data_IF_075671661253
#
_entry.id   IF_075671661253
#
_cell.length_a   1.000
_cell.length_b   1.000
_cell.length_c   1.000
_cell.angle_alpha   90.00
_cell.angle_beta   90.00
_cell.angle_gamma   90.00
#
_symmetry.space_group_name_H-M   'P 1'
#
loop_
_entity.id
_entity.type
_entity.pdbx_description
1 polymer ?
#
# COMPACT_ATOMS: atom_id res chain seq x y z
N UNK A 1 -10.14 8.36 3.73
CA UNK A 1 -10.06 7.73 2.58
C UNK A 1 -8.18 7.69 3.17
N UNK A 2 -7.76 6.29 2.75
CA UNK A 2 -6.40 6.10 3.20
C UNK A 2 -6.18 6.70 1.82
N UNK A 3 -6.40 6.99 0.62
CA UNK A 3 -5.57 7.19 -0.48
C UNK A 3 -5.40 9.06 -0.57
N UNK A 4 -6.27 9.64 -0.03
CA UNK A 4 -7.11 11.03 0.09
C UNK A 4 -5.54 11.74 -0.37
N UNK A 5 -4.65 11.22 0.46
CA UNK A 5 -3.34 12.30 0.68
C UNK A 5 -2.35 11.65 0.21
N UNK A 6 -2.31 10.56 -0.99
CA UNK A 6 -1.54 9.91 -1.91
C UNK A 6 -1.95 10.34 -3.27
N UNK A 7 -0.35 10.88 -3.78
CA UNK A 7 -0.83 11.48 -5.21
C UNK A 7 -0.31 10.22 -6.11
N UNK A 8 -1.01 10.41 -7.52
CA UNK A 8 -1.44 9.97 -8.36
C UNK A 8 -2.34 8.72 -8.26
N UNK A 9 -3.71 8.89 -7.48
CA UNK A 9 -4.81 8.03 -6.94
C UNK A 9 -6.10 8.48 -7.52
N UNK A 10 -5.61 8.81 -9.16
CA UNK A 10 -6.44 9.00 -9.89
C UNK A 10 -7.13 7.47 -10.53
N UNK A 11 -5.93 6.92 -11.01
CA UNK A 11 -6.28 5.34 -11.42
C UNK A 11 -7.29 4.44 -10.49
N UNK A 12 -6.78 4.53 -9.78
CA UNK A 12 -7.27 3.63 -8.44
C UNK A 12 -8.86 3.85 -8.04
N UNK A 13 -9.45 5.33 -8.48
CA UNK A 13 -10.64 5.75 -7.86
C UNK A 13 -11.66 5.14 -9.65
N UNK A 14 -10.50 4.87 -10.40
CA UNK A 14 -11.38 4.75 -11.82
C UNK A 14 -11.58 2.97 -11.83
N UNK A 15 -10.88 2.12 -11.28
CA UNK A 15 -10.62 0.41 -11.19
C UNK A 15 -11.33 0.03 -10.51
N UNK A 16 -11.75 1.13 -9.27
CA UNK A 16 -12.94 0.44 -8.24
C UNK A 16 -14.51 1.04 -8.21
N UNK A 17 -15.28 0.99 -7.90
CA UNK A 17 -16.17 1.92 -8.01
C UNK A 17 -16.25 2.56 -6.15
N UNK A 18 -15.94 1.39 -4.77
CA UNK A 18 -15.50 1.87 -3.93
C UNK A 18 -14.35 1.23 -4.11
N UNK A 19 -13.59 1.62 -3.72
CA UNK A 19 -11.77 1.81 -3.12
C UNK A 19 -12.17 0.87 -1.68
N UNK A 20 -11.81 -0.40 -1.91
CA UNK A 20 -11.77 -0.90 -0.51
C UNK A 20 -10.45 -0.40 0.55
N UNK A 21 -10.88 -0.88 1.94
CA UNK A 21 -10.03 -0.17 2.77
C UNK A 21 -9.07 -1.55 2.82
N UNK A 22 -7.77 -1.21 3.59
CA UNK A 22 -6.71 -2.73 3.27
C UNK A 22 -6.70 -3.22 4.62
N UNK A 23 -7.54 -3.76 4.47
CA UNK A 23 -7.67 -5.10 5.31
C UNK A 23 -7.21 -6.21 5.49
N UNK A 24 -6.45 -6.99 6.01
CA UNK A 24 -5.83 -8.55 5.87
C UNK A 24 -5.10 -8.44 4.81
N UNK A 25 -4.18 -7.56 3.95
CA UNK A 25 -3.98 -7.31 2.64
C UNK A 25 -2.42 -8.38 2.98
N UNK A 26 -2.08 -9.09 1.84
CA UNK A 26 -0.78 -9.76 1.89
C UNK A 26 0.13 -8.65 1.01
N UNK A 27 1.38 -8.59 2.23
CA UNK A 27 2.45 -7.24 2.00
C UNK A 27 3.56 -8.39 1.63
N UNK A 28 3.82 -8.01 0.08
CA UNK A 28 4.93 -8.26 -0.49
C UNK A 28 6.30 -8.39 -0.53
N UNK A 29 6.83 -6.48 0.24
CA UNK A 29 7.42 -6.19 0.57
C UNK A 29 7.59 -4.57 1.07
N UNK A 30 8.47 -4.16 2.11
CA UNK A 30 8.84 -3.03 2.61
C UNK A 30 10.29 -2.90 3.22
N UNK A 31 10.55 -2.03 1.93
CA UNK A 31 11.93 -1.47 1.88
C UNK A 31 11.87 0.34 2.20
N UNK A 32 13.32 0.38 2.78
CA UNK A 32 13.88 1.40 3.66
C UNK A 32 14.87 1.66 2.85
N UNK A 33 14.68 2.97 1.92
CA UNK A 33 16.02 3.27 1.09
C UNK A 33 17.11 3.96 2.11
N UNK A 34 17.93 3.92 0.86
CA UNK A 34 19.28 4.27 1.85
C UNK A 34 19.09 5.96 2.26
N UNK A 35 19.53 5.89 3.39
CA UNK A 35 19.43 8.07 4.17
C UNK A 35 18.38 8.27 4.47
N UNK A 36 17.38 6.75 4.92
CA UNK A 36 15.77 6.90 5.33
C UNK A 36 15.07 8.20 4.97
N UNK A 37 15.21 8.39 3.53
CA UNK A 37 14.75 9.26 2.52
C UNK A 37 13.29 8.59 1.61
N UNK A 38 13.20 7.37 1.97
CA UNK A 38 11.86 6.58 1.38
C UNK A 38 11.67 5.45 1.85
N UNK A 39 10.35 5.23 1.98
CA UNK A 39 10.29 3.72 2.24
C UNK A 39 8.97 3.54 1.22
N UNK A 40 9.14 2.22 0.63
CA UNK A 40 8.24 2.00 -0.29
C UNK A 40 7.57 0.59 0.03
N UNK A 41 6.34 0.31 0.18
CA UNK A 41 5.29 -0.80 0.41
C UNK A 41 4.56 -1.24 -0.71
N UNK A 42 4.87 -2.54 -0.67
CA UNK A 42 4.58 -3.29 -2.02
C UNK A 42 3.57 -4.40 -1.54
N UNK A 43 2.06 -4.33 -1.69
CA UNK A 43 0.91 -5.13 -1.32
C UNK A 43 0.26 -5.21 -2.28
N UNK A 44 -0.94 -6.09 -2.07
CA UNK A 44 -1.88 -6.65 -3.02
C UNK A 44 -2.99 -5.70 -2.39
N UNK A 45 -3.91 -5.55 -3.40
CA UNK A 45 -5.29 -4.96 -3.05
C UNK A 45 -6.08 -6.12 -2.62
N UNK A 46 -6.82 -5.99 -1.77
CA UNK A 46 -8.08 -7.02 -0.88
C UNK A 46 -9.08 -7.57 -2.17
N UNK A 47 -9.22 -6.70 -2.94
CA UNK A 47 -10.57 -7.24 -3.65
C UNK A 47 -10.08 -6.89 -5.08
N UNK A 48 -10.30 -7.46 -6.13
CA UNK A 48 -9.70 -7.24 -7.20
C UNK A 48 -11.06 -6.05 -7.75
N UNK A 49 -10.64 -5.34 -8.67
CA UNK A 49 -11.23 -4.25 -9.01
C UNK A 49 -12.66 -4.84 -9.61
N UNK A 50 -13.87 -4.48 -9.82
CA UNK A 50 -15.07 -3.80 -10.64
C UNK A 50 -14.97 -3.65 -11.91
N UNK A 51 -14.04 -2.45 -12.15
CA UNK A 51 -13.66 -1.80 -13.28
C UNK A 51 -12.31 -2.01 -13.41
N UNK A 52 -11.60 -3.75 -14.09
CA UNK A 52 -10.57 -3.00 -14.71
C UNK A 52 -10.09 -2.67 -15.88
N UNK A 53 -9.06 -2.25 -16.18
CA UNK A 53 -8.73 -1.79 -17.62
C UNK A 53 -8.33 -3.54 -18.68
N UNK A 54 -9.47 -3.33 -19.77
CA UNK A 54 -9.50 -4.37 -20.82
C UNK A 54 -8.08 -5.11 -20.63
N UNK A 55 -6.75 -4.96 -20.22
CA UNK A 55 -5.35 -5.91 -20.43
C UNK A 55 -5.12 -6.64 -19.43
N UNK A 56 -6.01 -6.49 -18.36
CA UNK A 56 -5.87 -7.00 -17.20
C UNK A 56 -6.52 -8.45 -17.09
N UNK A 57 -7.67 -8.41 -18.20
CA UNK A 57 -8.32 -9.49 -18.09
C UNK A 57 -7.70 -10.58 -18.24
N UNK A 58 -7.99 -11.73 -17.01
CA UNK A 58 -7.68 -13.12 -17.00
C UNK A 58 -6.51 -12.64 -15.73
N UNK A 59 -6.42 -12.10 -15.32
CA UNK A 59 -5.53 -11.72 -14.16
C UNK A 59 -6.77 -11.90 -12.66
N UNK A 60 -6.33 -12.04 -11.17
CA UNK A 60 -7.17 -12.31 -10.53
C UNK A 60 -6.59 -11.28 -9.31
N UNK A 61 -5.45 -10.77 -9.25
CA UNK A 61 -5.01 -9.85 -8.52
C UNK A 61 -4.08 -8.62 -8.53
N UNK A 62 -4.31 -7.54 -7.82
CA UNK A 62 -3.78 -6.26 -8.44
C UNK A 62 -2.93 -6.20 -7.87
N UNK A 63 -1.25 -5.91 -7.71
CA UNK A 63 -0.06 -5.63 -6.73
C UNK A 63 -0.40 -3.50 -6.56
N UNK A 64 0.30 -3.15 -5.96
CA UNK A 64 0.28 -1.87 -5.71
C UNK A 64 1.72 -1.25 -4.93
N UNK A 65 2.23 -0.49 -5.49
CA UNK A 65 3.85 0.24 -4.83
C UNK A 65 3.09 1.47 -4.38
N UNK A 66 2.71 1.77 -3.04
CA UNK A 66 3.44 2.86 -2.27
C UNK A 66 4.73 3.77 -2.21
N UNK A 67 5.36 4.49 -2.86
CA UNK A 67 6.34 5.44 -2.25
C UNK A 67 6.33 6.63 -0.82
N UNK A 68 6.54 6.55 -0.11
CA UNK A 68 6.80 7.60 0.90
C UNK A 68 8.07 8.46 1.00
N UNK A 69 7.85 9.40 1.44
CA UNK A 69 9.41 10.22 0.88
C UNK A 69 9.48 11.26 2.32
N UNK A 70 10.56 11.73 2.80
CA UNK A 70 10.94 12.02 4.04
C UNK A 70 10.50 11.87 5.51
N UNK A 71 11.00 10.39 5.50
CA UNK A 71 10.30 9.38 6.68
C UNK A 71 10.78 9.94 8.22
N UNK A 72 10.54 9.54 9.09
CA UNK A 72 10.67 9.96 10.33
C UNK A 72 9.85 8.72 11.39
N UNK A 73 10.54 8.68 12.67
CA UNK A 73 9.59 7.54 13.61
C UNK A 73 9.71 6.08 13.07
N UNK A 74 10.16 5.58 12.16
CA UNK A 74 10.37 4.16 11.46
C UNK A 74 10.69 2.97 12.68
N UNK A 75 9.30 1.95 12.64
CA UNK A 75 9.20 0.94 13.74
C UNK A 75 8.96 -0.19 12.50
N UNK A 76 9.94 -1.35 12.71
CA UNK A 76 9.47 -2.34 12.12
C UNK A 76 9.64 -3.71 13.05
N UNK A 77 8.34 -4.52 13.10
CA UNK A 77 9.11 -5.56 14.01
C UNK A 77 8.06 -6.81 12.65
N UNK A 78 8.76 -7.86 12.67
CA UNK A 78 8.10 -9.07 12.20
C UNK A 78 7.50 -10.32 12.72
N UNK A 79 6.43 -10.34 13.21
CA UNK A 79 6.37 -11.59 13.82
C UNK A 79 5.98 -12.85 13.87
N UNK A 80 5.74 -13.25 11.68
CA UNK A 80 5.52 -14.33 11.12
C UNK A 80 6.21 -14.15 9.58
N UNK A 81 7.28 -15.42 9.10
CA UNK A 81 7.55 -15.20 7.90
C UNK A 81 6.68 -14.49 7.01
N UNK A 82 5.16 -15.01 7.06
CA UNK A 82 3.78 -14.26 6.17
C UNK A 82 3.68 -13.14 5.90
N UNK A 83 3.62 -11.91 5.99
CA UNK A 83 3.00 -10.84 6.13
C UNK A 83 1.95 -9.91 5.42
N UNK A 84 1.12 -10.22 6.59
CA UNK A 84 -0.47 -10.00 6.11
C UNK A 84 -0.33 -8.90 7.57
N UNK A 85 -1.45 -7.84 6.81
CA UNK A 85 -1.50 -6.97 8.36
C UNK A 85 -2.56 -6.22 7.04
N UNK A 86 -3.30 -5.26 8.63
CA UNK A 86 -4.13 -4.22 8.11
C UNK A 86 -3.33 -2.66 8.30
N UNK A 87 -3.36 -2.20 7.17
CA UNK A 87 -2.74 -0.81 6.61
C UNK A 87 -3.58 0.12 6.47
N UNK A 88 -2.99 1.01 7.76
CA UNK A 88 -4.01 2.83 7.91
C UNK A 88 -2.77 3.93 7.27
N UNK A 89 -3.47 4.23 6.90
CA UNK A 89 -2.66 5.31 6.17
C UNK A 89 -3.45 6.76 6.29
N UNK A 90 -3.79 7.49 7.27
CA UNK A 90 -4.47 8.80 7.79
C UNK A 90 -3.32 9.94 7.32
N UNK A 91 -4.01 11.39 7.80
CA UNK A 91 -2.99 12.79 7.89
C UNK A 91 -3.29 12.84 9.07
N UNK A 92 -2.00 13.39 10.23
CA UNK A 92 -1.77 13.42 10.94
C UNK A 92 -0.53 14.88 11.18
N UNK A 93 -1.35 16.30 11.66
CA UNK A 93 -0.45 16.93 12.15
C UNK A 93 0.46 17.25 10.53
N UNK A 94 -0.31 17.50 9.45
CA UNK A 94 -0.10 18.07 8.25
C UNK A 94 1.10 17.35 7.71
N UNK A 95 1.13 15.93 7.78
CA UNK A 95 2.15 14.62 7.79
C UNK A 95 1.00 13.67 7.44
N UNK A 96 1.71 12.52 7.03
CA UNK A 96 1.21 11.47 6.65
C UNK A 96 1.27 10.25 7.24
N UNK A 97 0.53 9.10 8.18
CA UNK A 97 1.18 8.76 9.38
C UNK A 97 0.43 7.41 8.87
N UNK A 98 1.81 6.23 8.75
CA UNK A 98 1.42 4.99 8.18
C UNK A 98 1.17 3.73 9.05
N UNK A 99 0.37 3.20 9.71
CA UNK A 99 0.22 1.89 10.86
C UNK A 99 0.31 0.37 9.53
N UNK A 100 0.52 -0.60 9.40
CA UNK A 100 0.44 -1.23 9.57
C UNK A 100 0.55 -2.49 11.26
N UNK A 101 -0.50 -3.44 11.02
CA UNK A 101 -0.80 -4.18 12.08
C UNK A 101 -0.98 -5.50 11.16
N UNK A 102 -0.41 -6.59 12.28
CA UNK A 102 -0.76 -7.77 11.45
C UNK A 102 0.43 -8.91 11.83
N UNK A 103 0.75 -9.49 10.67
CA UNK A 103 1.53 -10.77 11.47
C UNK A 103 3.16 -9.78 10.99
N UNK A 104 3.38 -8.72 10.65
CA UNK A 104 4.01 -7.84 10.69
C UNK A 104 3.61 -6.28 11.40
N UNK A 105 4.14 -5.38 11.84
CA UNK A 105 4.34 -4.75 12.83
C UNK A 105 5.17 -3.65 12.06
N UNK A 106 4.07 -2.52 11.59
CA UNK A 106 5.04 -1.33 11.29
C UNK A 106 4.40 0.53 11.04
N UNK A 107 5.44 1.38 11.18
CA UNK A 107 4.91 2.47 11.82
C UNK A 107 5.92 3.36 10.98
N UNK A 108 5.23 4.54 10.61
CA UNK A 108 6.23 5.88 10.33
C UNK A 108 5.62 6.47 10.01
N UNK A 109 6.00 7.75 10.13
CA UNK A 109 5.57 9.46 9.11
C UNK A 109 5.84 10.01 7.97
N UNK A 110 5.21 10.03 7.06
CA UNK A 110 5.77 10.42 5.72
C UNK A 110 5.40 12.42 5.52
N UNK A 111 6.06 13.07 4.73
CA UNK A 111 5.89 14.12 4.46
C UNK A 111 5.02 13.94 3.35
N UNK A 112 4.96 12.79 2.53
CA UNK A 112 4.61 12.74 1.40
C UNK A 112 4.40 11.31 0.32
N UNK A 113 3.65 11.20 -0.03
CA UNK A 113 3.46 10.06 -0.60
C UNK A 113 2.66 9.50 -2.25
N UNK A 114 3.28 8.93 -2.73
CA UNK A 114 2.72 8.40 -4.42
C UNK A 114 2.32 7.33 -4.50
N UNK A 115 1.32 7.09 -5.26
CA UNK A 115 1.45 5.28 -6.35
C UNK A 115 2.24 5.68 -7.26
N UNK A 116 3.14 4.62 -6.99
CA UNK A 116 4.44 4.08 -8.10
C UNK A 116 3.60 3.52 -9.17
N UNK A 117 2.87 2.01 -8.86
CA UNK A 117 2.85 0.88 -9.52
C UNK A 117 1.37 0.41 -9.79
N UNK A 118 1.06 0.19 -10.24
CA UNK A 118 -0.51 -0.85 -10.26
C UNK A 118 -0.15 -1.58 -11.14
N UNK A 119 -0.51 -3.18 -10.76
CA UNK A 119 0.12 -4.00 -11.79
C UNK A 119 -1.06 -5.18 -11.43
N UNK A 120 -1.60 -5.63 -12.52
CA UNK A 120 -2.31 -6.94 -12.59
C UNK A 120 -1.08 -8.76 -12.51
N UNK A 121 -1.56 -9.30 -12.05
CA UNK A 121 -0.92 -10.33 -11.97
C UNK A 121 -1.94 -11.84 -11.59
N UNK A 122 -1.68 -13.25 -12.09
CA UNK A 122 -2.43 -14.52 -11.69
C UNK A 122 -1.69 -14.95 -10.37
N UNK A 123 -2.55 -14.97 -8.97
CA UNK A 123 -2.20 -15.58 -7.82
C UNK A 123 -2.59 -16.73 -7.47
N UNK A 124 -1.52 -18.06 -7.28
CA UNK A 124 -2.18 -18.99 -7.01
C UNK A 124 -1.69 -19.64 -5.37
N UNK A 125 -2.55 -19.92 -5.19
CA UNK A 125 -2.48 -20.38 -3.84
C UNK A 125 -2.26 -21.77 -3.89
#
# INVERSE_FOLDING_TARGET
MWYDGIDRNTFIKQIYTKVPELLNVRIDAISLKRDGTEVSVVFDMPVYPDNPPEKWNGNNTVSIEISFFVISEFKLEMKDRYMYGNIDIFSHESKIKIVVDGSILCSFVAEAAVIQRMSAYIYIT
#
